data_IF_566059742586
#
_entry.id   IF_566059742586
#
_cell.length_a   1.000
_cell.length_b   1.000
_cell.length_c   1.000
_cell.angle_alpha   90.00
_cell.angle_beta   90.00
_cell.angle_gamma   90.00
#
_symmetry.space_group_name_H-M   'P 1'
#
loop_
_entity.id
_entity.type
_entity.pdbx_description
1 polymer ?
#
# COMPACT_ATOMS: atom_id res chain seq x y z
N UNK A 1 3.30 -45.60 17.44
CA UNK A 1 2.49 -44.30 17.42
C UNK A 1 2.69 -43.71 16.16
N UNK A 2 2.14 -43.18 15.36
CA UNK A 2 1.98 -42.63 13.94
C UNK A 2 1.51 -41.74 14.48
N UNK A 3 1.60 -40.52 14.16
CA UNK A 3 1.04 -39.21 14.11
C UNK A 3 0.66 -38.74 13.18
N UNK A 4 -0.39 -39.39 12.48
CA UNK A 4 -1.34 -38.84 11.46
C UNK A 4 -1.78 -37.58 11.68
N UNK A 5 -0.61 -36.24 11.31
CA UNK A 5 -0.73 -34.87 10.68
C UNK A 5 -2.11 -35.13 9.58
N UNK A 6 -3.34 -34.99 10.42
CA UNK A 6 -4.45 -34.19 9.60
C UNK A 6 -4.15 -32.91 8.74
N UNK A 7 -4.01 -33.65 7.37
CA UNK A 7 -4.13 -32.15 6.82
C UNK A 7 -6.03 -31.19 6.80
N UNK A 8 -5.42 -29.78 7.19
CA UNK A 8 -6.82 -28.64 7.41
C UNK A 8 -7.34 -29.08 5.92
N UNK A 9 -8.75 -29.49 6.06
CA UNK A 9 -8.85 -29.74 4.51
C UNK A 9 -9.27 -27.88 4.26
N UNK A 10 -9.08 -27.85 2.79
CA UNK A 10 -9.66 -26.28 2.43
C UNK A 10 -11.22 -25.68 3.10
N UNK A 11 -11.13 -24.67 3.55
CA UNK A 11 -12.31 -23.97 3.93
C UNK A 11 -13.05 -24.13 2.59
N UNK A 12 -14.47 -24.20 2.65
CA UNK A 12 -15.28 -24.02 0.99
C UNK A 12 -15.44 -22.53 1.38
N UNK A 13 -15.26 -22.10 0.79
CA UNK A 13 -15.53 -20.47 0.17
C UNK A 13 -17.10 -20.36 -0.38
N UNK A 14 -17.93 -19.74 0.67
CA UNK A 14 -19.13 -19.38 0.68
C UNK A 14 -19.17 -18.42 -0.30
N UNK A 15 -20.39 -18.87 -1.15
CA UNK A 15 -20.98 -17.91 -2.72
C UNK A 15 -21.08 -16.27 -2.10
N UNK A 16 -21.03 -16.03 -0.91
CA UNK A 16 -21.75 -14.47 -0.98
C UNK A 16 -20.56 -13.91 0.53
N UNK A 17 -19.55 -14.17 -0.01
CA UNK A 17 -18.01 -13.39 1.21
C UNK A 17 -18.08 -12.14 -0.10
N UNK A 18 -18.65 -10.50 0.82
CA UNK A 18 -18.42 -9.67 -0.29
C UNK A 18 -16.87 -9.76 -0.94
N UNK A 19 -16.96 -9.18 -1.73
CA UNK A 19 -15.36 -9.09 -2.76
C UNK A 19 -15.14 -7.68 -1.59
N UNK A 20 -14.09 -8.05 -0.27
CA UNK A 20 -13.32 -7.11 0.11
C UNK A 20 -12.19 -6.86 -0.40
N UNK A 21 -12.12 -5.41 -0.50
CA UNK A 21 -10.74 -5.27 -1.03
C UNK A 21 -9.70 -5.36 -0.19
N UNK A 22 -8.19 -5.68 -1.40
CA UNK A 22 -7.28 -5.59 -0.40
C UNK A 22 -5.99 -4.63 -0.74
N UNK A 23 -5.50 -4.54 0.48
CA UNK A 23 -4.69 -3.12 0.56
C UNK A 23 -2.96 -3.86 0.80
N UNK A 24 -1.95 -2.98 -0.01
CA UNK A 24 -0.81 -3.23 0.18
C UNK A 24 -0.45 -2.11 0.85
N UNK A 25 0.47 -2.29 2.02
CA UNK A 25 0.79 -0.89 2.83
C UNK A 25 2.31 -0.84 3.08
N UNK A 26 2.44 0.34 3.25
CA UNK A 26 3.76 0.49 3.49
C UNK A 26 3.87 1.56 4.60
N UNK A 27 4.92 1.60 4.93
CA UNK A 27 5.80 2.32 6.21
C UNK A 27 6.88 2.95 5.91
N UNK A 28 7.70 4.05 5.38
CA UNK A 28 9.10 3.94 4.77
C UNK A 28 9.18 5.68 5.51
N UNK A 29 11.23 5.33 6.20
CA UNK A 29 11.90 6.24 6.55
C UNK A 29 12.09 7.02 5.56
N UNK A 30 11.81 7.98 5.41
CA UNK A 30 12.59 8.86 4.36
C UNK A 30 13.24 10.18 4.81
N UNK A 31 14.24 10.58 4.34
CA UNK A 31 14.91 11.75 4.27
C UNK A 31 14.16 13.18 3.85
N UNK A 32 14.11 13.95 5.11
CA UNK A 32 13.48 14.94 4.90
C UNK A 32 13.67 15.73 3.44
N UNK A 33 15.37 15.74 3.39
CA UNK A 33 16.11 16.68 2.30
C UNK A 33 15.60 15.47 0.86
N UNK A 34 14.56 14.69 0.90
CA UNK A 34 14.51 13.76 -0.26
C UNK A 34 13.16 13.78 -0.73
N UNK A 35 12.45 14.44 0.09
CA UNK A 35 10.81 14.47 -0.17
C UNK A 35 10.60 15.02 -1.71
N UNK A 36 11.42 15.35 -2.55
CA UNK A 36 10.58 15.77 -3.42
C UNK A 36 11.43 14.82 -4.89
N UNK A 37 12.18 14.07 -4.35
CA UNK A 37 13.05 12.99 -5.24
C UNK A 37 12.32 12.34 -5.20
N UNK A 38 11.35 11.57 -4.03
CA UNK A 38 10.66 10.32 -3.58
C UNK A 38 9.10 11.12 -4.18
N UNK A 39 8.97 12.04 -4.52
CA UNK A 39 7.88 12.51 -4.87
C UNK A 39 7.63 12.53 -6.53
N UNK A 40 8.90 12.54 -7.24
CA UNK A 40 8.84 12.14 -8.92
C UNK A 40 8.88 10.81 -9.11
N UNK A 41 9.56 9.94 -7.82
CA UNK A 41 9.29 8.55 -7.96
C UNK A 41 8.08 8.16 -8.16
N UNK A 42 7.40 8.36 -6.62
CA UNK A 42 5.92 8.02 -6.88
C UNK A 42 5.13 8.17 -8.07
N UNK A 43 5.80 9.39 -8.15
CA UNK A 43 4.36 10.06 -9.67
C UNK A 43 4.61 9.04 -10.80
N UNK A 44 5.95 8.35 -11.19
CA UNK A 44 6.14 7.77 -11.91
C UNK A 44 5.47 5.79 -11.70
N UNK A 45 5.55 5.84 -10.30
CA UNK A 45 5.42 4.07 -9.95
C UNK A 45 4.16 4.20 -10.03
N UNK A 46 3.05 5.42 -9.59
CA UNK A 46 1.64 5.96 -9.73
C UNK A 46 0.75 5.06 -11.12
N UNK A 47 1.53 5.48 -12.34
CA UNK A 47 1.17 5.63 -13.23
C UNK A 47 1.25 4.28 -13.84
N UNK A 48 2.14 3.56 -13.10
CA UNK A 48 2.41 2.14 -13.78
C UNK A 48 1.33 1.23 -12.71
N UNK A 49 1.05 1.30 -11.71
CA UNK A 49 0.15 0.84 -11.02
C UNK A 49 -1.35 0.47 -11.12
N UNK A 50 -1.27 1.95 -11.74
CA UNK A 50 -2.66 2.14 -12.31
C UNK A 50 -3.09 1.64 -13.85
N UNK A 51 -2.19 1.85 -14.61
CA UNK A 51 -1.80 1.08 -15.71
C UNK A 51 -2.28 -0.45 -15.73
N UNK A 52 -1.63 -1.00 -14.68
CA UNK A 52 -1.95 -2.50 -14.49
C UNK A 52 -2.90 -2.81 -13.19
N UNK A 53 -4.09 -2.11 -13.52
CA UNK A 53 -5.05 -2.34 -13.01
C UNK A 53 -5.75 -1.63 -11.32
N UNK A 54 -4.33 -1.42 -10.20
CA UNK A 54 -4.57 -0.83 -9.13
C UNK A 54 -5.63 -0.16 -9.30
N UNK A 55 -6.95 -0.13 -8.19
CA UNK A 55 -8.07 0.78 -7.81
C UNK A 55 -7.55 2.15 -7.54
N UNK A 56 -6.58 2.31 -6.51
CA UNK A 56 -6.35 3.23 -5.71
C UNK A 56 -4.51 3.16 -5.43
N UNK A 57 -3.93 4.45 -5.60
CA UNK A 57 -2.81 4.04 -5.41
C UNK A 57 -2.64 5.60 -4.33
N UNK A 58 -1.92 5.55 -3.08
CA UNK A 58 -1.39 7.00 -2.03
C UNK A 58 -0.26 6.97 -1.37
N UNK A 59 0.74 8.14 -1.64
CA UNK A 59 1.62 8.19 -0.87
C UNK A 59 1.26 9.40 0.07
N UNK A 60 1.51 9.53 1.18
CA UNK A 60 1.85 10.32 2.23
C UNK A 60 2.52 10.76 3.12
N UNK A 61 3.06 11.92 2.94
CA UNK A 61 4.20 11.92 3.85
C UNK A 61 3.67 12.68 5.63
N UNK A 62 4.60 12.33 6.40
CA UNK A 62 3.63 12.61 7.87
C UNK A 62 4.21 14.02 8.24
N UNK A 63 3.00 14.41 8.95
CA UNK A 63 3.13 16.04 8.91
C UNK A 63 2.81 16.12 10.75
N UNK A 64 1.75 15.36 11.21
CA UNK A 64 1.11 15.37 12.52
C UNK A 64 2.43 13.71 13.21
N UNK A 65 3.18 13.97 13.47
CA UNK A 65 3.77 12.67 13.69
C UNK A 65 3.90 12.46 15.68
N UNK A 66 3.84 13.80 16.25
CA UNK A 66 4.52 13.97 17.27
C UNK A 66 3.09 13.57 18.31
N UNK A 67 2.97 12.44 18.67
CA UNK A 67 1.75 11.85 19.24
C UNK A 67 2.68 11.56 20.97
N UNK A 68 1.33 11.40 21.68
CA UNK A 68 2.06 11.38 23.26
C UNK A 68 1.76 10.02 23.78
N UNK A 69 -0.04 9.72 23.13
CA UNK A 69 -0.70 8.95 24.11
C UNK A 69 -1.00 7.20 23.14
N UNK A 70 0.14 7.48 21.90
CA UNK A 70 0.30 5.97 21.15
C UNK A 70 1.62 6.03 20.97
N UNK A 71 1.87 5.22 20.25
CA UNK A 71 3.10 4.52 19.53
C UNK A 71 3.42 5.60 18.77
N UNK A 72 4.04 6.76 17.97
CA UNK A 72 4.61 7.06 17.07
C UNK A 72 5.20 6.48 15.77
N UNK A 73 4.69 6.62 14.55
CA UNK A 73 5.25 6.33 13.40
C UNK A 73 6.84 6.15 13.50
N UNK A 74 7.08 7.92 13.90
CA UNK A 74 9.08 7.23 13.66
C UNK A 74 9.35 6.14 14.71
N UNK A 75 8.96 5.97 15.71
CA UNK A 75 9.27 5.25 16.95
C UNK A 75 9.29 3.85 16.53
N UNK A 76 8.28 3.77 16.04
CA UNK A 76 7.62 2.42 15.13
C UNK A 76 8.74 1.72 13.92
N UNK A 77 9.14 2.51 13.30
CA UNK A 77 10.02 2.67 11.76
C UNK A 77 11.39 2.79 12.06
N UNK A 78 11.54 2.61 13.71
CA UNK A 78 13.03 3.08 14.08
C UNK A 78 13.71 4.15 13.07
N UNK A 79 13.32 5.50 13.20
CA UNK A 79 13.30 6.41 11.93
C UNK A 79 14.50 7.68 12.60
N UNK A 80 15.48 8.26 12.10
CA UNK A 80 16.22 8.96 12.61
C UNK A 80 15.29 10.33 12.94
N UNK A 81 16.28 11.41 13.35
CA UNK A 81 15.50 13.11 13.41
C UNK A 81 15.82 13.65 11.71
N UNK A 82 16.63 13.05 11.40
CA UNK A 82 16.52 13.93 9.81
C UNK A 82 15.83 13.13 8.53
N UNK A 83 14.91 11.92 9.00
CA UNK A 83 14.13 11.34 8.43
C UNK A 83 12.46 11.86 9.03
N UNK A 84 11.78 11.67 8.26
CA UNK A 84 10.01 11.74 7.60
C UNK A 84 10.00 10.76 7.68
N UNK A 85 7.98 9.97 7.49
CA UNK A 85 7.82 9.15 7.74
C UNK A 85 6.76 8.96 6.32
N UNK A 86 6.91 8.21 5.45
CA UNK A 86 5.96 8.59 4.36
C UNK A 86 4.79 7.02 5.00
N UNK A 87 3.71 7.08 4.97
CA UNK A 87 2.89 6.59 4.68
C UNK A 87 2.16 6.02 3.38
N UNK A 88 1.97 4.67 2.66
CA UNK A 88 1.70 4.58 1.33
C UNK A 88 0.69 3.24 1.16
N UNK A 89 -0.29 3.23 0.24
CA UNK A 89 -0.93 2.08 0.12
C UNK A 89 -1.37 2.44 -1.26
N UNK A 90 -1.85 0.79 -1.50
CA UNK A 90 -2.33 0.35 -2.95
C UNK A 90 -3.21 -0.66 -2.98
N UNK A 91 -4.52 -0.48 -3.49
CA UNK A 91 -5.68 -1.05 -3.25
C UNK A 91 -6.59 -2.11 -4.38
N UNK A 92 -6.88 -2.70 -4.39
CA UNK A 92 -6.99 -4.02 -4.98
C UNK A 92 -8.58 -4.57 -4.70
N UNK A 93 -8.52 -5.21 -5.77
CA UNK A 93 -10.33 -5.97 -6.08
C UNK A 93 -10.35 -7.25 -4.75
N UNK A 94 -9.26 -7.64 -4.88
CA UNK A 94 -9.00 -9.51 -3.99
C UNK A 94 -7.51 -9.13 -4.16
N UNK A 95 -7.03 -10.32 -3.39
CA UNK A 95 -5.40 -10.82 -3.07
C UNK A 95 -5.04 -11.28 -4.40
N UNK A 96 -6.06 -12.24 -4.66
CA UNK A 96 -5.84 -12.45 -6.77
C UNK A 96 -5.69 -11.99 -7.54
N UNK A 97 -6.38 -10.65 -6.91
CA UNK A 97 -6.15 -9.52 -8.14
C UNK A 97 -4.74 -8.45 -8.23
N UNK A 98 -4.02 -8.83 -6.61
CA UNK A 98 -3.06 -7.54 -6.18
C UNK A 98 -2.19 -8.73 -6.93
N UNK A 99 -2.22 -10.08 -6.95
CA UNK A 99 -1.04 -10.86 -7.39
C UNK A 99 -0.99 -10.88 -8.72
N UNK A 100 -2.15 -10.47 -9.14
CA UNK A 100 -1.77 -10.75 -11.04
C UNK A 100 -1.43 -8.75 -11.56
N UNK A 101 -1.37 -7.92 -10.63
CA UNK A 101 -1.25 -6.57 -10.65
C UNK A 101 0.20 -6.56 -10.42
N UNK A 102 0.30 -6.93 -9.73
CA UNK A 102 1.81 -7.32 -9.24
C UNK A 102 3.08 -7.77 -9.84
N UNK A 103 2.53 -8.86 -10.59
CA UNK A 103 3.32 -9.36 -11.55
C UNK A 103 3.44 -8.67 -12.93
N UNK A 104 2.44 -7.75 -13.28
CA UNK A 104 2.30 -7.49 -14.42
C UNK A 104 3.33 -6.19 -14.18
N UNK A 105 3.17 -5.37 -13.31
CA UNK A 105 4.20 -4.23 -12.38
C UNK A 105 5.67 -4.85 -12.77
N UNK A 106 5.64 -5.87 -11.99
CA UNK A 106 7.08 -6.59 -12.03
C UNK A 106 7.73 -6.79 -13.56
N UNK A 107 6.78 -6.99 -14.41
CA UNK A 107 7.49 -7.21 -15.78
C UNK A 107 7.68 -5.50 -16.62
N UNK A 108 6.87 -4.51 -16.62
CA UNK A 108 6.96 -3.53 -17.01
C UNK A 108 8.50 -2.99 -16.36
N UNK A 109 8.86 -2.24 -18.46
CA UNK A 109 10.41 -2.13 -18.47
C UNK A 109 10.36 -0.60 -17.48
N UNK A 110 9.97 0.11 -17.33
CA UNK A 110 9.43 1.56 -16.14
C UNK A 110 9.86 1.06 -15.55
N UNK A 111 9.04 0.02 -14.78
CA UNK A 111 10.16 -0.34 -13.11
C UNK A 111 11.38 -0.60 -13.23
N UNK A 112 11.79 -1.41 -13.95
CA UNK A 112 13.41 -1.84 -14.27
C UNK A 112 13.73 -0.62 -13.84
N UNK A 113 13.66 0.42 -14.18
CA UNK A 113 14.66 1.87 -13.75
C UNK A 113 14.24 1.92 -12.02
N UNK A 114 13.72 1.17 -11.36
CA UNK A 114 13.24 1.79 -10.01
C UNK A 114 13.82 0.95 -9.12
N UNK A 115 15.10 0.56 -9.08
CA UNK A 115 15.50 -0.56 -8.20
C UNK A 115 15.54 -0.06 -6.62
N UNK A 116 15.62 -0.52 -6.14
CA UNK A 116 15.84 -0.28 -4.39
C UNK A 116 17.45 0.93 -4.38
N UNK A 117 18.55 0.34 -5.02
CA UNK A 117 19.53 1.17 -5.03
C UNK A 117 18.88 2.58 -5.77
N UNK A 118 18.25 2.62 -6.34
CA UNK A 118 17.68 3.93 -6.99
C UNK A 118 16.86 4.59 -6.30
N UNK A 119 16.13 4.17 -5.13
CA UNK A 119 15.35 4.85 -4.03
C UNK A 119 16.68 6.16 -3.05
N UNK A 120 15.61 7.12 -3.06
CA UNK A 120 16.55 7.96 -2.19
C UNK A 120 15.63 7.93 -0.86
N UNK A 121 15.70 6.24 -0.09
CA UNK A 121 15.21 5.90 0.88
C UNK A 121 15.97 4.33 1.52
N UNK A 122 16.20 4.14 2.34
CA UNK A 122 16.75 2.76 2.74
C UNK A 122 15.89 1.15 2.59
N UNK A 123 15.65 0.61 1.33
CA UNK A 123 14.69 -0.09 1.53
C UNK A 123 14.33 -1.54 2.21
N UNK A 124 15.24 -1.61 3.08
CA UNK A 124 15.78 -2.90 3.82
C UNK A 124 15.03 -1.99 5.25
N UNK A 125 14.67 -0.81 5.44
CA UNK A 125 13.98 -0.73 6.59
C UNK A 125 12.54 -0.05 6.04
N UNK A 126 12.12 -0.33 4.49
CA UNK A 126 10.84 -0.11 4.70
C UNK A 126 9.85 -1.22 5.32
N UNK A 127 8.64 -1.12 5.98
CA UNK A 127 7.81 -2.05 6.28
C UNK A 127 6.91 -2.03 5.11
N UNK A 128 6.49 -3.15 4.63
CA UNK A 128 5.66 -3.84 4.23
C UNK A 128 4.47 -5.05 4.35
N UNK A 129 3.36 -5.46 3.67
CA UNK A 129 2.62 -5.87 4.06
C UNK A 129 1.35 -6.25 3.44
N UNK A 130 0.52 -7.12 3.33
CA UNK A 130 -0.64 -7.13 2.19
C UNK A 130 -1.81 -7.19 3.46
N UNK A 131 -2.73 -6.40 3.05
CA UNK A 131 -3.97 -6.73 4.36
C UNK A 131 -5.23 -6.78 3.61
N UNK A 132 -5.74 -7.78 4.43
CA UNK A 132 -7.42 -7.32 3.59
C UNK A 132 -8.40 -6.97 4.26
N UNK A 133 -9.34 -6.42 3.88
CA UNK A 133 -10.11 -5.05 4.37
C UNK A 133 -10.97 -5.57 4.89
N UNK A 134 -11.06 -5.38 6.30
CA UNK A 134 -12.51 -5.87 7.27
C UNK A 134 -13.32 -5.22 7.28
N UNK A 135 -13.39 -3.84 7.14
CA UNK A 135 -14.81 -2.95 7.14
C UNK A 135 -14.06 -1.96 6.55
N UNK A 136 -15.66 -1.39 5.02
CA UNK A 136 -14.85 -0.51 4.59
C UNK A 136 -16.56 0.58 4.45
N UNK A 137 -16.08 1.98 4.66
CA UNK A 137 -17.47 3.25 4.14
C UNK A 137 -16.72 3.53 3.30
N UNK A 138 -17.64 4.72 2.29
CA UNK A 138 -17.38 5.72 1.37
C UNK A 138 -18.06 6.52 1.93
N UNK A 139 -17.61 7.79 1.56
CA UNK A 139 -18.39 8.74 1.70
C UNK A 139 -20.05 8.94 0.50
N UNK A 140 -20.55 9.23 1.03
CA UNK A 140 -21.39 9.48 -0.11
C UNK A 140 -21.29 10.22 -1.26
N UNK A 141 -21.62 9.60 -2.38
CA UNK A 141 -21.75 10.31 -3.88
C UNK A 141 -21.98 11.35 -3.54
N UNK A 142 -21.39 12.70 -3.92
CA UNK A 142 -22.04 13.95 -3.68
C UNK A 142 -23.25 14.33 -4.61
N UNK A 143 -24.59 14.71 -4.13
CA UNK A 143 -25.11 14.88 -4.66
C UNK A 143 -25.17 15.51 -6.04
N UNK A 144 -26.15 14.87 -7.13
CA UNK A 144 -25.70 15.65 -8.37
C UNK A 144 -26.52 17.18 -8.26
N UNK A 145 -26.14 18.11 -8.23
CA UNK A 145 -26.63 19.22 -8.51
C UNK A 145 -27.21 19.63 -9.43
N UNK A 146 -28.60 18.98 -9.64
CA UNK A 146 -29.38 19.19 -10.89
C UNK A 146 -29.29 20.45 -11.26
N UNK A 147 -28.65 20.89 -12.12
CA UNK A 147 -28.69 22.38 -12.78
C UNK A 147 -29.78 22.42 -13.58
N UNK A 148 -30.82 23.41 -12.80
CA UNK A 148 -32.05 23.92 -13.40
C UNK A 148 -31.82 25.20 -14.75
N UNK A 149 -31.99 24.04 -15.72
CA UNK A 149 -31.39 25.02 -16.82
C UNK A 149 -32.87 26.40 -16.70
#
# INVERSE_FOLDING_TARGET
MTNEIEAAKPRKQTKHTPMTHYIDGFVIPLPKSKIDDYRRIAQKAREIWRDHGALEYRECVGEDLDVKSQVPFPRLINSTPDETVVLAWIVFKSRAHRDEVKANVMKDPRLAKMDCNAMPFDCKRMAYGGFEVLVEAFAPAPDRVKRSL
#
